data_IF_454074945922
#
_entry.id   IF_454074945922
#
_cell.length_a   1.000
_cell.length_b   1.000
_cell.length_c   1.000
_cell.angle_alpha   90.00
_cell.angle_beta   90.00
_cell.angle_gamma   90.00
#
_symmetry.space_group_name_H-M   'P 1'
#
loop_
_entity.id
_entity.type
_entity.pdbx_description
1 polymer ?
#
# COMPACT_ATOMS: atom_id res chain seq x y z
N UNK A 1 -33.48 16.31 -6.91
CA UNK A 1 -32.64 16.53 -5.49
C UNK A 1 -31.91 15.18 -5.23
N UNK A 2 -32.32 13.89 -5.10
CA UNK A 2 -32.12 12.44 -4.84
C UNK A 2 -30.58 11.78 -5.63
N UNK A 3 -30.58 12.51 -7.47
CA UNK A 3 -29.17 12.41 -8.09
C UNK A 3 -28.07 12.93 -7.79
N UNK A 4 -28.66 14.50 -7.27
CA UNK A 4 -26.87 15.38 -6.92
C UNK A 4 -26.45 14.61 -5.58
N UNK A 5 -27.67 14.00 -4.68
CA UNK A 5 -27.07 13.73 -3.13
C UNK A 5 -26.49 12.42 -3.82
N UNK A 6 -27.12 11.54 -4.45
CA UNK A 6 -26.83 10.20 -4.94
C UNK A 6 -24.96 10.42 -5.64
N UNK A 7 -24.78 11.61 -6.34
CA UNK A 7 -23.61 11.52 -7.15
C UNK A 7 -22.53 11.99 -5.91
N UNK A 8 -23.30 13.41 -5.42
CA UNK A 8 -22.00 13.66 -4.11
C UNK A 8 -21.51 12.52 -3.34
N UNK A 9 -22.64 11.64 -3.05
CA UNK A 9 -21.89 10.59 -1.95
C UNK A 9 -21.28 9.53 -1.99
N UNK A 10 -21.68 9.51 -3.49
CA UNK A 10 -20.24 8.46 -4.50
C UNK A 10 -19.19 9.14 -4.73
N UNK A 11 -18.70 10.51 -4.61
CA UNK A 11 -17.48 10.99 -4.95
C UNK A 11 -17.24 11.17 -3.91
N UNK A 12 -17.62 11.00 -2.42
CA UNK A 12 -17.10 11.19 -1.51
C UNK A 12 -16.37 9.96 -0.75
N UNK A 13 -17.38 8.55 -1.17
CA UNK A 13 -16.69 7.46 -1.22
C UNK A 13 -15.62 7.14 -1.68
N UNK A 14 -15.87 7.16 -3.47
CA UNK A 14 -14.42 6.82 -4.00
C UNK A 14 -13.31 8.07 -3.65
N UNK A 15 -13.43 9.00 -3.14
CA UNK A 15 -12.18 10.00 -2.43
C UNK A 15 -11.99 9.32 -1.45
N UNK A 16 -12.19 9.10 -0.05
CA UNK A 16 -12.03 8.24 1.11
C UNK A 16 -11.40 6.82 0.77
N UNK A 17 -11.66 5.98 -0.47
CA UNK A 17 -11.29 4.78 -1.14
C UNK A 17 -9.52 5.30 -1.33
N UNK A 18 -9.14 6.24 -2.26
CA UNK A 18 -8.48 6.32 -3.27
C UNK A 18 -7.40 7.14 -1.99
N UNK A 19 -7.94 7.55 -1.18
CA UNK A 19 -7.21 8.40 0.48
C UNK A 19 -6.92 7.54 1.66
N UNK A 20 -7.04 6.47 1.20
CA UNK A 20 -6.93 5.09 2.53
C UNK A 20 -5.66 4.69 2.34
N UNK A 21 -4.53 4.56 1.14
CA UNK A 21 -3.87 3.96 1.01
C UNK A 21 -2.56 5.24 1.15
N UNK A 22 -2.87 6.36 1.42
CA UNK A 22 -2.10 7.55 1.72
C UNK A 22 -2.42 7.83 2.47
N UNK A 23 -3.20 8.30 3.49
CA UNK A 23 -3.39 7.93 4.97
C UNK A 23 -2.35 6.52 5.67
N UNK A 24 -2.53 5.64 5.21
CA UNK A 24 -1.52 4.19 6.13
C UNK A 24 0.18 4.69 5.85
N UNK A 25 -0.17 5.52 4.42
CA UNK A 25 1.59 5.28 4.27
C UNK A 25 2.04 6.44 4.92
N UNK A 26 1.25 7.60 4.90
CA UNK A 26 1.24 8.78 6.28
C UNK A 26 1.51 8.89 7.47
N UNK A 27 0.65 7.59 8.16
CA UNK A 27 1.10 7.52 9.19
C UNK A 27 2.41 6.60 9.51
N UNK A 28 2.58 6.03 8.93
CA UNK A 28 3.59 5.19 8.80
C UNK A 28 4.94 6.28 8.97
N UNK A 29 5.40 6.87 7.74
CA UNK A 29 5.83 8.28 7.59
C UNK A 29 5.72 8.28 9.09
N UNK A 30 4.95 8.82 9.52
CA UNK A 30 4.81 9.58 11.29
C UNK A 30 5.56 9.07 11.97
N UNK A 31 5.36 7.61 12.30
CA UNK A 31 5.83 7.11 13.15
C UNK A 31 7.46 6.91 13.17
N UNK A 32 7.97 6.56 11.48
CA UNK A 32 8.95 6.51 11.26
C UNK A 32 9.99 7.67 11.73
N UNK A 33 9.25 8.78 11.45
CA UNK A 33 9.28 10.65 11.90
C UNK A 33 10.14 10.68 13.25
N UNK A 34 9.06 10.47 14.19
CA UNK A 34 8.82 10.43 15.46
C UNK A 34 9.84 9.29 16.09
N UNK A 35 10.10 8.53 15.86
CA UNK A 35 11.69 7.70 15.92
C UNK A 35 12.85 7.68 15.23
N UNK A 36 12.94 9.19 14.84
CA UNK A 36 14.15 10.05 14.36
C UNK A 36 14.62 9.94 13.19
N UNK A 37 13.85 8.89 12.15
CA UNK A 37 14.49 8.28 10.95
C UNK A 37 13.22 9.09 10.24
N UNK A 38 13.73 9.77 8.81
CA UNK A 38 12.85 10.45 7.43
C UNK A 38 13.05 9.11 6.85
N UNK A 39 11.61 8.61 6.34
CA UNK A 39 11.16 7.93 5.22
C UNK A 39 10.85 8.67 4.45
N UNK A 40 11.79 8.39 3.42
CA UNK A 40 11.71 8.87 1.87
C UNK A 40 10.96 7.78 0.66
N UNK A 41 11.62 6.43 1.59
CA UNK A 41 11.46 5.70 0.64
C UNK A 41 9.96 5.12 0.81
N UNK A 42 8.91 5.52 1.20
CA UNK A 42 7.62 5.53 1.22
C UNK A 42 7.09 5.01 0.15
N UNK A 43 7.11 5.50 -0.77
CA UNK A 43 6.41 5.68 -2.66
C UNK A 43 7.09 3.97 -2.75
N UNK A 44 8.07 3.63 -2.86
CA UNK A 44 8.59 2.20 -2.96
C UNK A 44 8.19 1.18 -2.51
N UNK A 45 7.68 1.32 -1.18
CA UNK A 45 7.44 0.16 0.13
C UNK A 45 5.91 0.22 -0.21
N UNK A 46 4.96 1.32 -0.81
CA UNK A 46 3.45 0.97 -0.73
C UNK A 46 3.49 0.11 -2.40
N UNK A 47 4.21 0.55 -3.14
CA UNK A 47 4.33 -0.17 -4.57
C UNK A 47 4.41 -1.68 -4.51
N UNK A 48 5.49 -2.11 -4.23
CA UNK A 48 6.20 -3.17 -3.72
C UNK A 48 5.13 -3.99 -2.64
N UNK A 49 4.09 -3.30 -1.81
CA UNK A 49 3.41 -3.93 -1.36
C UNK A 49 1.82 -4.69 -2.52
N UNK A 50 1.71 -3.16 -3.27
CA UNK A 50 0.38 -3.19 -4.14
C UNK A 50 1.11 -4.33 -4.78
N UNK A 51 2.62 -4.67 -5.62
CA UNK A 51 2.69 -5.90 -6.36
C UNK A 51 2.38 -6.96 -5.77
N UNK A 52 2.59 -7.30 -4.92
CA UNK A 52 3.01 -8.50 -4.32
C UNK A 52 1.16 -8.68 -3.33
N UNK A 53 0.83 -8.11 -3.04
CA UNK A 53 -0.25 -8.33 -2.69
C UNK A 53 -1.85 -8.66 -3.75
N UNK A 54 -1.26 -8.00 -5.02
CA UNK A 54 -1.92 -8.68 -6.30
C UNK A 54 -1.51 -9.75 -6.57
N UNK A 55 0.00 -10.02 -6.86
CA UNK A 55 0.49 -10.73 -7.25
C UNK A 55 0.03 -12.33 -6.96
N UNK A 56 0.36 -12.42 -5.48
CA UNK A 56 -0.25 -13.12 -4.32
C UNK A 56 -1.22 -13.74 -4.32
N UNK A 57 -2.46 -12.97 -4.48
CA UNK A 57 -4.14 -13.14 -4.11
C UNK A 57 -4.40 -13.51 -5.64
N UNK A 58 -3.60 -13.20 -6.55
CA UNK A 58 -3.91 -13.91 -8.00
C UNK A 58 -3.80 -15.20 -8.46
N UNK A 59 -2.38 -15.88 -7.20
CA UNK A 59 -2.07 -16.74 -7.66
C UNK A 59 -2.37 -17.95 -6.70
N UNK A 60 -2.67 -17.60 -5.19
CA UNK A 60 -3.49 -18.53 -4.15
C UNK A 60 -5.39 -18.22 -4.28
N UNK A 61 -5.84 -16.91 -4.84
CA UNK A 61 -7.20 -17.15 -5.13
C UNK A 61 -7.85 -16.40 -3.33
N UNK A 62 -6.85 -15.95 -2.67
CA UNK A 62 -7.16 -15.28 -1.48
C UNK A 62 -6.76 -13.75 -1.41
N UNK A 63 -7.35 -13.09 -0.69
CA UNK A 63 -7.28 -11.41 -0.55
C UNK A 63 -6.12 -11.79 0.71
N UNK A 64 -6.64 -12.43 1.52
CA UNK A 64 -5.80 -12.09 2.82
C UNK A 64 -4.72 -13.08 2.57
N UNK A 65 -4.46 -13.74 2.07
CA UNK A 65 -2.84 -14.14 1.63
C UNK A 65 -2.06 -13.03 0.62
N UNK A 66 -2.56 -12.30 0.02
CA UNK A 66 -2.06 -11.03 -0.72
C UNK A 66 -2.08 -10.20 0.09
N UNK A 67 -2.91 -9.56 1.10
CA UNK A 67 -2.43 -9.05 2.72
C UNK A 67 -1.58 -8.79 3.20
N UNK A 68 -1.31 -10.62 3.60
CA UNK A 68 0.27 -11.07 4.24
C UNK A 68 1.47 -10.91 3.44
N UNK A 69 1.38 -10.90 2.13
CA UNK A 69 2.63 -10.90 1.15
C UNK A 69 3.25 -9.89 0.78
N UNK A 70 1.55 -8.61 1.29
CA UNK A 70 1.95 -6.71 1.09
C UNK A 70 3.07 -6.73 2.19
N UNK A 71 2.44 -6.88 3.64
CA UNK A 71 2.91 -6.80 5.14
C UNK A 71 4.79 -7.04 4.59
N UNK A 72 4.58 -8.14 4.62
CA UNK A 72 6.01 -8.81 4.34
C UNK A 72 6.98 -8.63 3.19
N UNK A 73 6.49 -8.06 2.38
CA UNK A 73 7.63 -7.15 1.30
C UNK A 73 7.72 -6.11 1.73
N UNK A 74 6.87 -4.82 2.36
CA UNK A 74 6.75 -3.15 2.85
C UNK A 74 7.81 -3.65 4.15
N UNK A 75 7.59 -4.36 4.63
CA UNK A 75 8.60 -4.91 5.94
C UNK A 75 10.02 -5.43 5.85
N UNK A 76 10.31 -5.84 4.88
CA UNK A 76 11.57 -6.40 4.04
C UNK A 76 12.28 -4.76 3.52
N UNK A 77 11.70 -4.13 2.96
CA UNK A 77 12.16 -2.75 2.12
C UNK A 77 11.91 -2.15 3.70
N UNK A 78 11.27 -1.88 4.75
CA UNK A 78 11.63 -1.09 5.83
C UNK A 78 12.94 -1.32 6.44
N UNK A 79 12.92 -3.16 6.85
CA UNK A 79 14.79 -2.97 7.25
C UNK A 79 15.40 -2.93 6.54
N UNK A 80 15.48 -2.66 5.76
CA UNK A 80 16.47 -2.72 4.61
C UNK A 80 17.02 -1.24 5.00
N UNK A 81 15.90 -0.31 4.53
CA UNK A 81 16.34 1.39 4.76
C UNK A 81 16.86 1.69 6.48
N UNK A 82 16.27 0.53 7.35
CA UNK A 82 16.34 0.91 8.75
C UNK A 82 17.89 0.38 9.14
N UNK A 83 18.32 -0.99 8.41
CA UNK A 83 19.91 -1.51 8.54
C UNK A 83 20.52 0.09 7.80
N UNK A 84 20.30 0.25 6.81
CA UNK A 84 21.07 1.33 6.03
C UNK A 84 21.44 2.74 6.88
N UNK A 85 20.12 2.76 7.32
CA UNK A 85 20.05 4.57 7.78
C UNK A 85 20.42 4.46 9.80
N UNK A 86 20.39 3.45 10.37
CA UNK A 86 20.43 2.67 11.72
C UNK A 86 22.07 2.51 12.12
N UNK A 87 21.81 1.28 11.30
CA UNK A 87 23.11 0.37 11.62
C UNK A 87 24.55 1.03 10.55
N UNK A 88 23.92 1.14 9.71
CA UNK A 88 25.27 2.01 8.97
C UNK A 88 25.57 3.47 8.88
N UNK A 89 24.62 4.30 9.21
CA UNK A 89 24.83 5.39 9.55
C UNK A 89 24.84 6.29 8.59
N UNK A 90 24.08 5.77 7.40
CA UNK A 90 23.58 6.33 6.13
C UNK A 90 22.99 7.71 6.24
N UNK A 91 22.94 8.04 4.84
CA UNK A 91 21.75 9.27 4.60
C UNK A 91 20.78 8.71 4.32
N UNK A 92 19.69 9.15 5.25
CA UNK A 92 18.33 8.84 5.11
C UNK A 92 17.96 9.05 3.54
N UNK A 93 18.09 10.60 3.47
CA UNK A 93 16.69 10.05 1.95
C UNK A 93 17.86 9.80 0.46
N UNK A 94 19.06 9.28 0.94
CA UNK A 94 19.64 8.98 -0.37
C UNK A 94 19.12 7.48 -0.18
N UNK A 95 19.47 6.98 1.13
CA UNK A 95 18.54 5.48 1.04
C UNK A 95 17.29 5.11 0.79
N UNK A 96 16.27 6.39 0.99
CA UNK A 96 14.86 6.45 0.82
C UNK A 96 14.62 6.38 -1.00
N UNK A 97 15.44 7.09 -1.38
CA UNK A 97 15.89 7.29 -3.04
C UNK A 97 15.81 5.90 -3.36
N UNK A 98 16.81 5.75 -2.98
CA UNK A 98 17.22 4.11 -3.62
C UNK A 98 16.19 2.79 -3.63
N UNK A 99 15.68 3.14 -2.43
CA UNK A 99 14.42 2.27 -2.34
C UNK A 99 13.36 2.17 -2.98
N UNK A 100 12.92 3.69 -3.18
CA UNK A 100 11.50 4.16 -4.60
C UNK A 100 12.11 3.61 -5.96
N UNK A 101 13.74 3.62 -6.48
CA UNK A 101 13.64 3.32 -7.63
C UNK A 101 14.49 2.07 -7.89
N UNK A 102 14.66 1.02 -6.56
CA UNK A 102 14.94 -0.28 -6.49
C UNK A 102 13.57 -0.77 -6.53
N UNK A 103 12.38 -0.92 -6.02
CA UNK A 103 10.81 -0.78 -5.88
C UNK A 103 10.54 -1.02 -7.52
N UNK A 104 10.55 0.02 -8.00
CA UNK A 104 9.81 0.68 -9.47
C UNK A 104 11.03 -0.53 -10.73
N UNK A 105 11.98 -0.68 -9.79
CA UNK A 105 12.89 -1.84 -11.23
C UNK A 105 12.34 -3.00 -10.80
N UNK A 106 12.13 -3.63 -9.56
CA UNK A 106 11.90 -4.80 -9.28
C UNK A 106 10.73 -5.31 -9.46
N UNK A 107 9.53 -4.33 -9.41
CA UNK A 107 8.27 -4.86 -10.31
C UNK A 107 7.95 -5.26 -11.36
N UNK A 108 8.63 -4.22 -12.14
CA UNK A 108 8.70 -4.28 -13.31
C UNK A 108 9.49 -5.63 -13.99
N UNK A 109 10.28 -5.89 -13.26
CA UNK A 109 11.13 -7.21 -13.61
C UNK A 109 10.49 -8.01 -13.32
N UNK A 110 9.96 -8.47 -12.04
CA UNK A 110 8.77 -9.85 -11.38
C UNK A 110 7.60 -9.73 -12.08
N UNK A 111 6.83 -8.60 -12.78
CA UNK A 111 6.40 -8.80 -12.95
C UNK A 111 6.04 -9.45 -14.64
N UNK A 112 6.85 -8.99 -15.50
CA UNK A 112 7.30 -10.06 -16.61
C UNK A 112 8.10 -11.16 -16.05
N UNK A 113 8.89 -11.68 -15.55
CA UNK A 113 9.30 -12.80 -15.16
C UNK A 113 8.02 -13.92 -14.93
N UNK A 114 6.64 -13.29 -13.81
CA UNK A 114 6.28 -13.93 -13.72
C UNK A 114 4.76 -13.79 -14.11
N UNK A 115 3.99 -13.16 -15.08
CA UNK A 115 3.01 -12.97 -15.16
C UNK A 115 3.57 -12.34 -17.00
N UNK A 116 4.44 -12.10 -17.53
CA UNK A 116 4.52 -11.58 -18.58
C UNK A 116 3.93 -10.58 -19.39
N UNK A 117 4.34 -9.68 -18.43
CA UNK A 117 3.26 -8.34 -18.19
C UNK A 117 4.50 -6.78 -17.41
N UNK A 118 5.21 -5.88 -18.18
CA UNK A 118 5.70 -5.10 -17.61
C UNK A 118 4.82 -4.10 -16.37
N UNK A 119 5.35 -4.45 -15.58
CA UNK A 119 4.86 -3.74 -14.32
C UNK A 119 3.50 -3.65 -13.73
N UNK A 120 2.71 -5.17 -14.72
CA UNK A 120 1.07 -5.16 -14.31
C UNK A 120 0.90 -6.24 -13.86
N UNK A 121 -0.15 -6.46 -12.75
CA UNK A 121 -0.43 -7.99 -12.30
C UNK A 121 -1.43 -8.21 -13.20
N UNK A 122 -1.88 -9.36 -13.33
CA UNK A 122 -3.47 -9.85 -13.57
C UNK A 122 -4.67 -9.42 -12.73
N UNK A 123 -5.44 -9.31 -13.23
CA UNK A 123 -6.72 -8.78 -13.01
C UNK A 123 -7.55 -9.17 -11.68
N UNK A 124 -7.45 -8.82 -10.49
CA UNK A 124 -7.89 -9.69 -9.50
C UNK A 124 -9.60 -10.28 -9.43
N UNK A 125 -10.27 -11.08 -9.12
CA UNK A 125 -11.70 -11.31 -9.13
C UNK A 125 -12.50 -11.86 -8.64
N UNK A 126 -13.27 -11.88 -8.00
CA UNK A 126 -13.52 -12.29 -6.80
C UNK A 126 -13.43 -12.17 -5.42
N UNK A 127 -13.13 -13.49 -4.79
CA UNK A 127 -12.79 -13.64 -3.36
C UNK A 127 -10.84 -13.32 -3.12
N UNK A 128 -10.76 -13.00 -4.19
CA UNK A 128 -9.02 -12.28 -4.86
C UNK A 128 -8.92 -10.50 -4.02
N UNK A 129 -10.63 -10.45 -4.11
CA UNK A 129 -10.11 -8.38 -3.29
C UNK A 129 -10.92 -8.62 -2.31
N UNK A 130 -10.35 -7.76 -1.24
CA UNK A 130 -11.16 -7.48 -0.31
C UNK A 130 -12.94 -7.00 -0.29
N UNK A 131 -13.84 -7.98 0.22
CA UNK A 131 -15.33 -7.28 0.26
C UNK A 131 -15.12 -6.19 0.70
N UNK A 132 -16.40 -5.56 0.35
CA UNK A 132 -17.14 -4.01 0.98
C UNK A 132 -17.85 -4.42 2.37
N UNK A 133 -17.42 -3.88 3.50
CA UNK A 133 -17.99 -4.13 4.71
C UNK A 133 -19.83 -3.87 4.99
N UNK A 134 -19.80 -2.38 4.59
CA UNK A 134 -20.80 -1.76 5.07
C UNK A 134 -21.54 -1.16 3.60
N UNK A 135 -21.09 -0.52 2.75
CA UNK A 135 -21.43 -0.56 1.31
C UNK A 135 -22.21 -0.82 0.82
N UNK A 136 -22.68 -1.56 0.01
CA UNK A 136 -22.18 -2.82 -1.44
C UNK A 136 -22.46 -1.41 -2.54
N UNK A 137 -21.21 -1.45 -3.08
CA UNK A 137 -21.06 -0.46 -4.64
C UNK A 137 -20.51 0.81 -4.12
N UNK A 138 -20.08 1.45 -3.11
CA UNK A 138 -18.95 2.53 -2.48
C UNK A 138 -18.16 1.86 -2.28
N UNK A 139 -17.32 0.10 -2.85
CA UNK A 139 -16.31 -0.32 -2.90
C UNK A 139 -14.96 0.27 -1.54
N UNK A 140 -15.79 0.35 -0.31
CA UNK A 140 -15.43 0.79 0.66
C UNK A 140 -14.88 -0.52 1.68
N UNK A 141 -13.56 -1.30 2.05
CA UNK A 141 -13.11 -2.34 2.55
C UNK A 141 -12.63 -2.11 3.65
N UNK A 142 -12.06 -3.02 4.68
CA UNK A 142 -11.94 -3.11 6.34
C UNK A 142 -10.27 -1.76 6.12
N UNK A 143 -9.70 -2.15 4.68
CA UNK A 143 -8.41 -1.10 5.04
C UNK A 143 -8.79 0.87 5.44
N UNK A 144 -10.00 1.15 4.55
CA UNK A 144 -10.74 2.53 4.90
C UNK A 144 -11.04 2.40 6.36
N UNK A 145 -11.71 1.74 7.10
CA UNK A 145 -11.97 1.99 8.36
C UNK A 145 -10.51 1.68 9.42
N UNK A 146 -9.43 0.75 8.96
CA UNK A 146 -8.48 0.89 9.63
C UNK A 146 -7.39 2.24 9.60
N UNK A 147 -7.45 2.49 8.22
CA UNK A 147 -7.19 3.88 8.32
C UNK A 147 -7.66 5.04 8.76
N UNK A 148 -9.31 5.30 8.80
CA UNK A 148 -9.70 6.37 9.73
C UNK A 148 -9.69 6.02 11.22
N UNK A 149 -9.41 4.94 11.53
CA UNK A 149 -9.38 4.70 13.04
C UNK A 149 -7.69 4.93 13.24
N UNK A 150 -6.93 4.68 12.95
CA UNK A 150 -5.36 4.98 12.69
C UNK A 150 -5.60 6.74 13.39
N UNK A 151 -5.80 7.34 12.36
CA UNK A 151 -5.79 8.92 13.39
C UNK A 151 -6.27 9.32 14.32
N UNK A 152 -6.92 8.97 14.98
CA UNK A 152 -7.01 9.61 16.20
C UNK A 152 -6.20 8.57 17.30
N UNK A 153 -5.82 7.46 17.31
CA UNK A 153 -5.01 7.01 17.85
C UNK A 153 -3.66 7.24 17.62
N UNK A 154 -3.05 7.97 16.47
CA UNK A 154 -2.04 8.49 16.71
C UNK A 154 -1.79 10.25 17.32
N UNK A 155 -2.68 10.47 17.77
CA UNK A 155 -2.85 11.73 18.63
C UNK A 155 -2.69 11.57 19.91
#
# INVERSE_FOLDING_TARGET
MDEAFSFVFLMLASTLRVATPLVLCAMGGLFSEKGGIVDVGLEGKMLMAAFFAAATAAVTGSAWAGVAAAVISAEALALLHGLACITYRGNQVVSGVAINILAAGLTIVLGNAWFNRGGQTPALVGDQRLMPILLPGAGDNILVYVALAAVPLTW
#
